data_IF_199734587984
#
_entry.id   IF_199734587984
#
_cell.length_a   1.000
_cell.length_b   1.000
_cell.length_c   1.000
_cell.angle_alpha   90.00
_cell.angle_beta   90.00
_cell.angle_gamma   90.00
#
_symmetry.space_group_name_H-M   'P 1'
#
loop_
_entity.id
_entity.type
_entity.pdbx_description
1 polymer ?
#
# COMPACT_ATOMS: atom_id res chain seq x y z
N UNK A 1 40.78 10.84 10.17
CA UNK A 1 39.56 9.44 10.47
C UNK A 1 38.13 9.91 9.74
N UNK A 2 37.89 11.07 9.98
CA UNK A 2 36.65 11.64 9.34
C UNK A 2 36.75 11.57 7.73
N UNK A 3 37.79 11.98 7.40
CA UNK A 3 37.65 12.10 5.84
C UNK A 3 37.40 10.51 4.93
N UNK A 4 37.59 9.72 5.61
CA UNK A 4 37.60 8.37 5.29
C UNK A 4 36.05 7.65 5.58
N UNK A 5 35.52 8.20 6.62
CA UNK A 5 34.02 8.28 6.98
C UNK A 5 33.26 9.11 5.90
N UNK A 6 33.54 9.91 5.42
CA UNK A 6 32.59 10.80 4.68
C UNK A 6 32.65 10.03 3.24
N UNK A 7 33.54 9.55 2.70
CA UNK A 7 34.30 9.21 1.71
C UNK A 7 33.37 7.59 1.55
N UNK A 8 33.66 7.17 2.62
CA UNK A 8 32.59 6.17 2.43
C UNK A 8 30.61 5.92 2.48
N UNK A 9 30.59 6.84 3.36
CA UNK A 9 29.34 7.70 3.06
C UNK A 9 28.67 8.06 2.20
N UNK A 10 29.36 8.86 1.00
CA UNK A 10 29.55 9.19 -0.26
C UNK A 10 28.92 8.18 -1.36
N UNK A 11 29.98 6.74 -1.29
CA UNK A 11 29.76 5.85 -2.04
C UNK A 11 28.50 4.52 -2.14
N UNK A 12 27.63 4.80 -0.66
CA UNK A 12 26.40 4.21 -0.97
C UNK A 12 25.28 5.10 -1.58
N UNK A 13 25.80 4.75 -2.87
CA UNK A 13 24.45 5.42 -3.71
C UNK A 13 23.34 4.77 -3.01
N UNK A 14 22.15 5.15 -3.10
CA UNK A 14 20.66 5.21 -2.50
C UNK A 14 19.99 4.21 -3.00
N UNK A 15 20.90 2.89 -4.35
CA UNK A 15 20.74 1.63 -5.04
C UNK A 15 21.53 0.45 -3.87
N UNK A 16 22.38 0.98 -3.65
CA UNK A 16 23.22 0.17 -2.45
C UNK A 16 22.73 0.08 -0.96
N UNK A 17 22.26 1.31 -0.58
CA UNK A 17 21.42 1.59 0.72
C UNK A 17 20.59 -0.24 1.23
N UNK A 18 19.91 -0.84 0.27
CA UNK A 18 19.30 -1.68 0.67
C UNK A 18 19.87 -2.90 0.65
N UNK A 19 21.01 -3.24 0.17
CA UNK A 19 22.27 -4.30 0.16
C UNK A 19 23.30 -3.57 1.31
N UNK A 20 22.95 -2.64 1.91
CA UNK A 20 24.10 -2.43 3.30
C UNK A 20 24.14 -3.62 4.04
N UNK A 21 22.62 -4.06 4.78
CA UNK A 21 22.64 -5.30 5.33
C UNK A 21 23.31 -6.51 5.49
N UNK A 22 23.49 -7.32 4.27
CA UNK A 22 23.64 -8.12 3.63
C UNK A 22 25.44 -7.99 3.44
N UNK A 23 25.73 -7.10 3.06
CA UNK A 23 27.18 -6.20 2.50
C UNK A 23 27.88 -6.67 3.86
N UNK A 24 27.02 -5.52 5.39
CA UNK A 24 27.75 -5.84 6.15
C UNK A 24 27.81 -7.53 7.29
N UNK A 25 26.63 -8.27 6.40
CA UNK A 25 26.66 -9.26 7.57
C UNK A 25 28.38 -10.18 6.94
N UNK A 26 28.39 -10.17 5.37
CA UNK A 26 29.27 -10.87 4.51
C UNK A 26 30.66 -10.30 4.95
N UNK A 27 31.02 -9.08 5.47
CA UNK A 27 31.80 -8.80 5.70
C UNK A 27 32.09 -9.32 7.76
N UNK A 28 31.49 -8.99 8.06
CA UNK A 28 31.53 -9.06 9.68
C UNK A 28 31.42 -10.85 9.65
N UNK A 29 30.62 -11.55 9.22
CA UNK A 29 30.30 -12.87 10.02
C UNK A 29 31.39 -13.78 9.00
N UNK A 30 32.14 -15.04 10.10
CA UNK A 30 32.23 -16.40 9.29
C UNK A 30 31.45 -16.57 8.29
N UNK A 31 31.95 -17.69 7.17
CA UNK A 31 30.95 -18.20 6.16
C UNK A 31 29.81 -18.76 6.22
N UNK A 32 30.07 -19.99 7.32
CA UNK A 32 28.87 -20.72 7.85
C UNK A 32 27.71 -20.27 8.08
N UNK A 33 27.90 -18.58 9.10
CA UNK A 33 27.44 -17.87 9.81
C UNK A 33 26.57 -16.88 9.05
N UNK A 34 27.35 -16.35 8.15
CA UNK A 34 26.94 -16.00 6.81
C UNK A 34 25.62 -16.56 5.92
N UNK A 35 26.24 -18.16 5.83
CA UNK A 35 25.00 -18.90 5.10
C UNK A 35 23.84 -19.36 5.88
N UNK A 36 23.75 -19.47 7.21
CA UNK A 36 22.63 -19.43 8.12
C UNK A 36 21.83 -17.91 8.03
N UNK A 37 22.17 -17.06 8.18
CA UNK A 37 21.76 -15.04 7.90
C UNK A 37 21.02 -15.28 7.34
N UNK A 38 22.06 -15.48 5.57
CA UNK A 38 20.93 -15.52 4.40
C UNK A 38 19.87 -16.41 3.55
N UNK A 39 20.24 -17.76 4.67
CA UNK A 39 18.65 -18.91 4.43
C UNK A 39 17.72 -18.02 5.55
N UNK A 40 18.25 -17.75 6.57
CA UNK A 40 17.01 -16.77 7.59
C UNK A 40 16.35 -15.93 6.77
N UNK A 41 16.83 -14.77 6.02
CA UNK A 41 16.52 -13.91 5.13
C UNK A 41 15.48 -14.06 4.17
N UNK A 42 16.08 -15.51 3.52
CA UNK A 42 15.25 -15.98 2.69
C UNK A 42 13.81 -16.79 2.82
N UNK A 43 13.98 -17.60 3.65
CA UNK A 43 12.87 -17.94 4.57
C UNK A 43 11.62 -17.17 4.90
N UNK A 44 12.38 -15.91 6.08
CA UNK A 44 11.82 -15.07 6.00
C UNK A 44 11.17 -13.93 5.37
N UNK A 45 11.39 -14.12 3.95
CA UNK A 45 10.95 -13.52 2.81
C UNK A 45 9.55 -14.34 1.78
N UNK A 46 10.24 -15.66 1.95
CA UNK A 46 9.43 -16.99 1.45
C UNK A 46 7.75 -16.91 2.38
N UNK A 47 7.77 -16.59 3.58
CA UNK A 47 7.06 -17.08 4.57
C UNK A 47 6.02 -15.33 4.28
N UNK A 48 6.50 -14.42 4.03
CA UNK A 48 5.78 -12.99 4.00
C UNK A 48 5.12 -13.15 2.67
N UNK A 49 5.90 -13.34 1.68
CA UNK A 49 5.14 -13.54 0.30
C UNK A 49 4.16 -14.57 0.07
N UNK A 50 3.82 -15.60 1.25
CA UNK A 50 3.16 -16.80 0.65
C UNK A 50 2.23 -16.46 1.68
N UNK A 51 1.73 -15.70 2.67
CA UNK A 51 1.08 -14.57 3.68
C UNK A 51 0.10 -14.23 2.75
N UNK A 52 0.84 -12.71 2.40
CA UNK A 52 0.25 -11.35 1.65
C UNK A 52 -0.21 -11.99 0.53
N UNK A 53 0.41 -13.42 -0.11
CA UNK A 53 -0.21 -13.41 -1.57
C UNK A 53 -1.02 -14.15 -1.63
N UNK A 54 -1.58 -15.06 -0.71
CA UNK A 54 -2.57 -15.58 -0.24
C UNK A 54 -3.88 -15.01 0.30
N UNK A 55 -3.72 -13.80 1.28
CA UNK A 55 -4.45 -13.73 1.25
C UNK A 55 -5.20 -12.27 0.26
N UNK A 56 -4.21 -11.92 -0.48
CA UNK A 56 -4.40 -10.73 -1.58
C UNK A 56 -5.20 -11.90 -2.50
N UNK A 57 -4.69 -13.30 -2.70
CA UNK A 57 -5.60 -14.16 -4.05
C UNK A 57 -6.72 -14.50 -3.78
N UNK A 58 -6.66 -14.41 -2.19
CA UNK A 58 -8.09 -14.05 -1.18
C UNK A 58 -9.19 -13.34 -1.74
N UNK A 59 -8.84 -12.01 -1.12
CA UNK A 59 -9.89 -10.85 -1.30
C UNK A 59 -9.85 -10.50 -3.00
N UNK A 60 -8.56 -10.46 -3.87
CA UNK A 60 -9.09 -10.42 -5.16
C UNK A 60 -10.14 -11.48 -6.18
N UNK A 61 -9.51 -12.67 -5.74
CA UNK A 61 -10.35 -14.27 -6.55
C UNK A 61 -11.89 -13.88 -5.52
N UNK A 62 -12.01 -14.60 -4.14
CA UNK A 62 -13.42 -14.08 -3.76
C UNK A 62 -14.20 -12.81 -3.54
N UNK A 63 -13.81 -12.17 -2.99
CA UNK A 63 -14.17 -10.62 -2.49
C UNK A 63 -15.02 -9.45 -4.15
N UNK A 64 -13.45 -10.07 -5.51
CA UNK A 64 -14.23 -9.04 -6.60
C UNK A 64 -14.27 -10.29 -7.87
N UNK A 65 -13.70 -11.05 -7.93
CA UNK A 65 -14.03 -12.40 -8.84
C UNK A 65 -15.09 -13.16 -8.98
N UNK A 66 -15.41 -13.65 -7.86
CA UNK A 66 -16.34 -14.73 -7.88
C UNK A 66 -17.61 -13.69 -7.33
N UNK A 67 -17.85 -13.03 -6.65
CA UNK A 67 -19.43 -11.74 -6.63
C UNK A 67 -19.33 -10.96 -7.88
N UNK A 68 -18.89 -10.75 -8.72
CA UNK A 68 -19.26 -10.40 -10.13
C UNK A 68 -19.52 -11.56 -11.14
N UNK A 69 -18.79 -12.87 -10.97
CA UNK A 69 -18.81 -13.70 -11.68
C UNK A 69 -20.04 -14.82 -11.27
N UNK A 70 -20.51 -14.86 -9.93
CA UNK A 70 -21.43 -16.13 -9.30
C UNK A 70 -22.73 -15.21 -9.14
N UNK A 71 -24.04 -15.80 -9.53
CA UNK A 71 -25.16 -15.72 -8.95
C UNK A 71 -25.13 -17.10 -7.74
N UNK A 72 -24.66 -17.53 -7.71
CA UNK A 72 -25.24 -19.07 -6.72
C UNK A 72 -24.02 -18.89 -5.50
N UNK A 73 -24.85 -18.55 -4.40
CA UNK A 73 -23.80 -18.79 -2.88
C UNK A 73 -23.70 -20.36 -2.57
N UNK A 74 -23.68 -21.22 -3.42
CA UNK A 74 -23.36 -22.41 -3.88
C UNK A 74 -22.04 -22.82 -4.15
N UNK A 75 -21.59 -22.04 -4.87
CA UNK A 75 -20.86 -22.61 -6.09
C UNK A 75 -19.00 -22.20 -5.24
N UNK A 76 -18.30 -23.43 -5.51
CA UNK A 76 -16.66 -23.33 -5.15
C UNK A 76 -16.25 -22.22 -5.11
N UNK A 77 -15.43 -21.72 -4.44
CA UNK A 77 -14.61 -20.37 -4.66
C UNK A 77 -13.25 -21.04 -4.87
N UNK A 78 -13.03 -22.05 -4.58
CA UNK A 78 -11.02 -21.75 -4.26
C UNK A 78 -10.94 -21.93 -6.38
N UNK A 79 -11.57 -22.02 -7.03
CA UNK A 79 -11.31 -21.81 -8.70
C UNK A 79 -10.98 -20.28 -8.95
N UNK A 80 -12.02 -19.51 -8.27
CA UNK A 80 -11.52 -18.39 -8.19
C UNK A 80 -10.40 -17.68 -7.57
N UNK A 81 -9.90 -18.15 -6.46
CA UNK A 81 -9.34 -18.13 -5.73
C UNK A 81 -7.72 -18.14 -6.45
N UNK A 82 -7.59 -19.35 -6.92
CA UNK A 82 -6.55 -19.90 -7.82
C UNK A 82 -6.23 -19.03 -9.01
N UNK A 83 -6.94 -18.25 -9.05
CA UNK A 83 -7.74 -17.38 -10.67
C UNK A 83 -7.07 -15.87 -10.22
N UNK A 84 -7.74 -15.48 -8.79
CA UNK A 84 -6.82 -14.29 -7.85
C UNK A 84 -5.42 -14.74 -7.69
N UNK A 85 -4.70 -15.30 -7.66
CA UNK A 85 -3.64 -15.50 -7.31
C UNK A 85 -2.52 -15.47 -8.15
N UNK A 86 -3.09 -15.91 -10.01
CA UNK A 86 -2.18 -15.71 -10.99
C UNK A 86 -2.23 -14.01 -11.00
N UNK A 87 -3.42 -13.53 -10.70
CA UNK A 87 -3.32 -12.20 -11.64
C UNK A 87 -2.75 -11.52 -10.27
N UNK A 88 -2.75 -11.81 -8.95
CA UNK A 88 -1.89 -10.47 -8.12
C UNK A 88 -0.56 -11.05 -8.40
N UNK A 89 -0.14 -12.14 -8.42
CA UNK A 89 1.25 -12.35 -9.10
C UNK A 89 1.52 -11.44 -10.15
N UNK A 90 1.03 -11.76 -11.21
CA UNK A 90 1.46 -11.27 -11.96
C UNK A 90 1.61 -9.15 -12.05
N UNK A 91 0.62 -8.68 -11.44
CA UNK A 91 0.21 -7.47 -11.23
C UNK A 91 1.84 -7.05 -10.25
N UNK A 92 1.93 -7.82 -9.45
CA UNK A 92 2.94 -8.01 -8.25
C UNK A 92 4.29 -8.17 -9.11
N UNK A 93 4.74 -8.81 -10.43
CA UNK A 93 5.53 -8.29 -11.34
C UNK A 93 5.87 -7.25 -11.94
N UNK A 94 4.60 -6.62 -12.53
CA UNK A 94 4.46 -5.69 -13.20
C UNK A 94 4.80 -4.32 -12.24
N UNK A 95 4.42 -4.44 -11.18
CA UNK A 95 4.67 -3.28 -10.16
C UNK A 95 6.25 -3.70 -9.50
N UNK A 96 7.11 -4.30 -9.40
CA UNK A 96 8.64 -4.54 -9.09
C UNK A 96 9.09 -4.00 -10.75
N UNK A 97 8.44 -3.94 -11.55
CA UNK A 97 9.20 -3.89 -12.85
C UNK A 97 9.19 -1.98 -13.04
N UNK A 98 8.07 -1.98 -12.64
CA UNK A 98 7.83 -0.35 -12.84
C UNK A 98 8.12 0.29 -11.58
N UNK A 99 8.29 0.28 -10.54
CA UNK A 99 8.89 0.66 -8.94
C UNK A 99 10.04 -0.42 -8.49
N UNK A 100 11.37 -0.10 -8.78
CA UNK A 100 12.18 -0.93 -8.82
C UNK A 100 12.68 -0.73 -6.88
N UNK A 101 12.46 0.79 -6.54
CA UNK A 101 12.77 1.21 -4.74
C UNK A 101 11.29 0.41 -4.28
N UNK A 102 11.90 -0.34 -3.14
CA UNK A 102 10.85 -0.77 -2.09
C UNK A 102 10.43 0.56 -1.25
N UNK A 103 11.02 1.39 -1.66
CA UNK A 103 11.48 2.67 -0.48
C UNK A 103 10.21 3.69 -1.37
N UNK A 104 9.93 3.61 -2.50
CA UNK A 104 9.33 4.52 -3.19
C UNK A 104 7.91 3.76 -3.70
N UNK A 105 7.86 2.44 -3.06
CA UNK A 105 7.02 1.34 -3.49
C UNK A 105 5.81 1.55 -2.26
N UNK A 106 6.44 1.86 -1.19
CA UNK A 106 6.31 2.19 0.04
C UNK A 106 5.25 3.75 0.33
N UNK A 107 6.05 4.51 -0.17
CA UNK A 107 5.45 5.77 -0.38
C UNK A 107 4.20 6.05 -1.28
N UNK A 108 4.84 5.41 -2.65
CA UNK A 108 3.41 5.56 -3.41
C UNK A 108 2.31 4.98 -2.19
N UNK A 109 1.77 4.34 -2.01
CA UNK A 109 1.13 3.23 -1.86
C UNK A 109 0.59 4.01 -0.30
N UNK A 110 1.69 4.31 0.79
CA UNK A 110 1.32 4.83 1.81
C UNK A 110 0.77 6.22 1.58
N UNK A 111 1.07 7.21 0.74
CA UNK A 111 0.84 8.37 0.39
C UNK A 111 -0.42 8.34 -0.90
N UNK A 112 -0.84 7.49 -1.26
CA UNK A 112 -2.09 7.35 -2.01
C UNK A 112 -3.23 6.90 -1.65
N UNK A 113 -3.07 5.43 -1.00
CA UNK A 113 -4.02 4.95 -0.39
C UNK A 113 -4.71 4.71 1.19
N UNK A 114 -3.59 5.38 2.20
CA UNK A 114 -4.04 5.31 3.35
C UNK A 114 -4.81 6.56 3.97
N UNK A 115 -4.77 8.16 2.88
CA UNK A 115 -5.57 8.84 3.12
C UNK A 115 -7.38 8.50 3.07
N UNK A 116 -7.19 7.71 2.20
CA UNK A 116 -8.88 7.09 1.28
C UNK A 116 -9.49 6.23 2.14
N UNK A 117 -8.65 5.00 3.07
CA UNK A 117 -9.09 3.83 3.51
C UNK A 117 -9.29 4.77 5.27
N UNK A 118 -8.00 5.50 5.85
CA UNK A 118 -8.23 5.80 7.20
C UNK A 118 -9.44 6.49 7.89
N UNK A 119 -10.14 7.32 7.28
CA UNK A 119 -11.69 8.18 7.96
C UNK A 119 -12.51 6.97 7.81
N UNK A 120 -12.68 6.51 6.07
CA UNK A 120 -14.24 5.33 6.37
C UNK A 120 -13.64 4.36 7.34
N UNK A 121 -12.42 3.67 7.71
CA UNK A 121 -12.25 2.83 8.84
C UNK A 121 -12.43 3.52 10.04
N UNK A 122 -12.05 4.55 10.79
CA UNK A 122 -11.91 4.88 11.69
C UNK A 122 -13.20 5.39 12.16
N UNK A 123 -14.24 5.48 11.26
CA UNK A 123 -16.02 5.87 11.33
C UNK A 123 -16.47 4.33 11.67
N UNK A 124 -15.92 2.90 11.15
CA UNK A 124 -16.29 1.87 11.82
C UNK A 124 -16.46 1.41 12.52
N UNK A 125 -15.29 2.30 14.07
CA UNK A 125 -15.01 1.87 14.94
C UNK A 125 -15.71 2.99 15.55
N UNK A 126 -16.66 3.77 15.15
CA UNK A 126 -17.02 5.05 16.17
C UNK A 126 -18.11 4.24 17.16
N UNK A 127 -18.51 4.74 18.01
CA UNK A 127 -19.62 4.66 19.09
C UNK A 127 -21.20 4.35 17.98
N UNK A 128 -21.46 5.47 17.31
CA UNK A 128 -22.13 6.19 16.48
C UNK A 128 -21.33 6.16 14.93
N UNK A 129 -21.44 4.87 14.13
CA UNK A 129 -21.19 5.29 13.02
C UNK A 129 -22.20 6.39 11.95
N UNK A 130 -21.42 7.00 11.14
CA UNK A 130 -22.66 7.08 10.03
C UNK A 130 -23.08 6.29 9.11
N UNK A 131 -24.15 6.12 8.57
CA UNK A 131 -24.71 4.91 7.81
C UNK A 131 -23.83 5.63 6.28
N UNK A 132 -23.18 4.53 6.02
CA UNK A 132 -22.63 4.37 4.99
C UNK A 132 -22.86 3.24 4.09
N UNK A 133 -24.10 3.75 2.81
CA UNK A 133 -23.99 2.50 2.07
C UNK A 133 -23.86 3.01 0.65
N UNK A 134 -23.39 1.74 0.03
CA UNK A 134 -23.09 1.93 -1.45
C UNK A 134 -22.49 3.04 -1.96
N UNK A 135 -22.42 3.98 -3.04
CA UNK A 135 -22.20 5.10 -3.97
C UNK A 135 -21.62 5.90 -2.58
N UNK A 136 -22.05 6.36 -1.68
CA UNK A 136 -21.34 7.10 -0.72
C UNK A 136 -20.18 6.37 -0.01
N UNK A 137 -20.15 5.44 0.33
CA UNK A 137 -18.61 4.28 0.98
C UNK A 137 -17.71 4.76 -0.31
N UNK A 138 -18.20 4.23 -1.61
CA UNK A 138 -17.32 4.53 -2.52
C UNK A 138 -16.69 6.02 -2.97
N UNK A 139 -17.68 6.76 -3.02
CA UNK A 139 -16.99 8.38 -2.99
C UNK A 139 -16.17 8.55 -1.79
N UNK A 140 -16.29 8.14 -0.71
CA UNK A 140 -15.61 8.34 0.79
C UNK A 140 -13.98 7.89 0.24
N UNK A 141 -14.19 6.61 -0.04
CA UNK A 141 -12.50 6.15 -0.22
C UNK A 141 -12.42 6.87 -1.92
N UNK A 142 -12.61 6.56 -2.70
CA UNK A 142 -12.26 7.12 -4.39
C UNK A 142 -11.42 8.27 -4.09
N UNK A 143 -12.48 9.72 -3.74
CA UNK A 143 -11.96 10.65 -3.85
C UNK A 143 -11.01 11.15 -3.27
N UNK A 144 -10.52 11.34 -2.01
CA UNK A 144 -9.02 11.04 -1.57
C UNK A 144 -7.99 10.35 -2.38
N UNK A 145 -8.24 9.33 -2.62
CA UNK A 145 -7.33 8.34 -3.21
C UNK A 145 -6.69 9.08 -5.08
N UNK A 146 -8.01 9.69 -5.33
CA UNK A 146 -8.32 10.42 -6.59
C UNK A 146 -7.28 11.53 -6.85
N UNK A 147 -7.54 12.00 -5.54
CA UNK A 147 -6.60 13.57 -5.18
C UNK A 147 -5.43 13.31 -4.78
N UNK A 148 -4.83 12.23 -4.29
CA UNK A 148 -3.59 11.54 -3.74
C UNK A 148 -2.86 11.11 -4.78
N UNK A 149 -3.84 10.65 -5.72
CA UNK A 149 -2.81 10.17 -7.21
C UNK A 149 -2.41 11.35 -8.07
N UNK A 150 -3.41 11.97 -7.84
CA UNK A 150 -3.17 13.29 -9.15
C UNK A 150 -1.91 14.01 -8.55
N UNK A 151 -1.81 14.35 -7.58
CA UNK A 151 -1.07 14.85 -6.63
C UNK A 151 0.70 14.38 -6.61
N UNK A 152 0.22 13.00 -6.24
CA UNK A 152 1.68 12.05 -6.82
C UNK A 152 2.20 12.07 -7.93
N UNK A 153 1.26 11.89 -9.21
CA UNK A 153 1.87 11.82 -10.87
C UNK A 153 2.06 13.81 -11.05
N UNK A 154 1.86 14.33 -10.08
CA UNK A 154 2.42 16.25 -10.59
C UNK A 154 3.92 16.17 -10.12
N UNK A 155 4.02 15.41 -8.67
CA UNK A 155 4.89 15.80 -7.97
C UNK A 155 5.73 15.12 -8.40
N UNK A 156 5.93 13.68 -9.47
CA UNK A 156 6.61 12.98 -9.80
C UNK A 156 7.05 13.48 -11.19
N UNK A 157 6.56 14.28 -12.44
CA UNK A 157 6.72 14.83 -13.42
C UNK A 157 7.98 16.24 -12.90
N UNK A 158 7.23 17.02 -12.08
CA UNK A 158 7.97 18.21 -11.53
C UNK A 158 9.08 17.74 -11.36
N UNK A 159 9.62 16.37 -10.48
CA UNK A 159 11.05 16.13 -10.09
C UNK A 159 11.06 16.31 -8.37
N UNK A 160 10.04 16.97 -7.95
CA UNK A 160 10.36 17.56 -6.30
C UNK A 160 9.05 17.82 -6.16
N UNK A 161 8.56 17.64 -4.65
CA UNK A 161 7.01 17.76 -4.14
C UNK A 161 6.71 19.06 -4.43
N UNK A 162 5.08 19.01 -5.24
CA UNK A 162 4.65 19.83 -5.88
C UNK A 162 4.36 20.83 -4.20
N UNK A 163 4.38 22.11 -4.66
CA UNK A 163 4.15 23.00 -3.48
C UNK A 163 5.12 22.74 -2.22
N UNK A 164 6.66 21.68 -1.92
CA UNK A 164 6.92 21.15 -0.85
C UNK A 164 5.65 20.33 0.09
N UNK A 165 4.35 20.02 -0.66
CA UNK A 165 3.51 19.38 0.21
C UNK A 165 3.37 17.47 -0.47
N UNK A 166 3.58 16.96 0.68
CA UNK A 166 3.22 15.63 0.36
C UNK A 166 1.97 15.18 -0.06
N UNK A 167 1.54 14.14 -0.96
CA UNK A 167 0.36 13.55 -1.80
C UNK A 167 -0.71 13.20 -0.77
N UNK A 168 -0.06 12.87 0.79
CA UNK A 168 -0.85 12.44 1.86
C UNK A 168 -1.57 13.60 1.99
N UNK A 169 -1.09 14.53 2.42
CA UNK A 169 -1.67 16.11 2.93
C UNK A 169 -3.42 16.31 1.92
N UNK A 170 -3.03 16.25 1.13
CA UNK A 170 -4.14 17.05 0.00
C UNK A 170 -5.15 16.34 0.05
N UNK A 171 -4.68 14.77 -0.04
CA UNK A 171 -5.63 13.50 0.41
C UNK A 171 -6.93 13.27 2.25
N UNK A 172 -5.68 13.29 2.57
CA UNK A 172 -6.49 13.45 4.02
C UNK A 172 -7.15 15.23 4.22
N UNK A 173 -6.98 15.63 4.02
CA UNK A 173 -8.20 16.86 4.19
C UNK A 173 -9.17 16.91 3.30
N UNK A 174 -9.21 16.26 1.98
CA UNK A 174 -10.15 15.91 1.32
C UNK A 174 -11.06 15.05 1.82
N UNK A 175 -10.79 13.80 2.19
CA UNK A 175 -11.18 12.98 3.36
C UNK A 175 -11.98 13.21 4.68
N UNK A 176 -11.44 14.29 5.19
CA UNK A 176 -11.71 15.50 6.35
C UNK A 176 -12.89 15.81 6.04
N UNK A 177 -13.01 16.99 4.94
CA UNK A 177 -13.94 17.85 4.02
C UNK A 177 -15.41 17.17 3.77
N UNK A 178 -14.79 15.69 3.06
CA UNK A 178 -16.00 14.59 2.83
C UNK A 178 -16.35 14.00 3.99
N UNK A 179 -16.37 13.78 5.01
CA UNK A 179 -16.63 13.70 6.52
C UNK A 179 -17.38 14.63 7.38
N UNK A 180 -17.24 15.64 7.07
CA UNK A 180 -17.78 17.14 7.36
C UNK A 180 -19.08 17.20 6.53
N UNK A 181 -18.77 17.16 5.36
CA UNK A 181 -20.08 17.42 4.73
C UNK A 181 -21.17 15.90 4.13
N UNK A 182 -21.00 14.65 4.96
CA UNK A 182 -21.97 13.84 5.22
C UNK A 182 -22.43 14.41 6.41
N UNK A 183 -21.59 14.12 7.57
CA UNK A 183 -22.34 14.68 8.75
C UNK A 183 -23.25 16.05 8.61
N UNK A 184 -23.03 16.88 8.15
CA UNK A 184 -24.15 18.30 8.08
C UNK A 184 -25.39 17.46 7.21
N UNK A 185 -24.74 16.84 5.72
CA UNK A 185 -25.94 16.36 5.11
C UNK A 185 -27.07 15.22 6.00
N UNK A 186 -26.96 14.82 7.11
CA UNK A 186 -27.20 13.60 8.14
C UNK A 186 -28.29 14.43 8.94
N UNK A 187 -27.31 15.50 9.59
CA UNK A 187 -28.00 16.28 10.66
C UNK A 187 -29.36 17.21 9.85
N UNK A 188 -28.87 17.16 8.66
CA UNK A 188 -30.39 18.06 7.72
C UNK A 188 -31.48 17.25 7.87
N UNK A 189 -30.95 16.34 7.08
CA UNK A 189 -32.13 14.84 6.55
C UNK A 189 -33.30 14.71 8.50
N UNK A 190 -32.12 15.02 9.82
CA UNK A 190 -32.82 14.34 10.56
C UNK A 190 -34.15 15.65 11.89
N UNK A 191 -33.93 16.55 10.42
CA UNK A 191 -34.93 17.74 10.89
C UNK A 191 -35.74 17.63 10.12
N UNK A 192 -36.16 17.52 9.40
CA UNK A 192 -36.90 17.41 8.35
C UNK A 192 -38.40 16.02 8.71
#
# INVERSE_FOLDING_TARGET
SSAASDVYKRQIQQQQATLTFPLLALNVLPAGVFGLFMTGIIATLMSTIDSLGLLSAISFGRDMLWRIQSDDTTSNTIPFIRKGLVIVSFLSLVLAYLLPSIVQLFYAIGSVLIPGLILPFLNTIRNHPLPMKGSKAIRWMGLPIVISMSWYIISTINGSSFLGIEPFYPGILSSIGYFYFIQIGNKNASRD
#
